data_IF_326693464638
#
_entry.id   IF_326693464638
#
_cell.length_a   1.000
_cell.length_b   1.000
_cell.length_c   1.000
_cell.angle_alpha   90.00
_cell.angle_beta   90.00
_cell.angle_gamma   90.00
#
_symmetry.space_group_name_H-M   'P 1'
#
loop_
_entity.id
_entity.type
_entity.pdbx_description
1 polymer ?
#
# COMPACT_ATOMS: atom_id res chain seq x y z
N UNK A 1 -13.02 -13.59 -6.28
CA UNK A 1 -12.32 -12.84 -5.45
C UNK A 1 -12.19 -11.51 -5.82
N UNK A 2 -11.97 -10.22 -5.38
CA UNK A 2 -11.61 -8.77 -5.50
C UNK A 2 -10.22 -8.52 -4.03
N UNK A 3 -9.23 -7.98 -4.96
CA UNK A 3 -7.70 -7.61 -4.04
C UNK A 3 -8.16 -5.80 -4.27
N UNK A 4 -7.36 -5.25 -3.71
CA UNK A 4 -7.22 -3.95 -3.93
C UNK A 4 -5.79 -3.58 -3.34
N UNK A 5 -5.52 -2.70 -4.11
CA UNK A 5 -3.70 -2.43 -3.62
C UNK A 5 -3.15 -1.18 -3.97
N UNK A 6 -2.64 -0.26 -3.25
CA UNK A 6 -1.77 0.58 -3.47
C UNK A 6 -0.84 0.87 -3.75
N UNK A 7 0.02 1.95 -4.53
CA UNK A 7 1.07 1.41 -4.79
C UNK A 7 2.01 0.84 -5.42
N UNK A 8 3.21 0.39 -5.78
CA UNK A 8 3.98 -1.15 -5.80
C UNK A 8 4.64 -1.03 -4.52
N UNK A 9 4.49 -2.91 -4.32
CA UNK A 9 4.99 -3.26 -3.85
C UNK A 9 5.70 -4.79 -4.12
N UNK A 10 5.88 -4.72 -5.55
CA UNK A 10 6.26 -5.90 -6.46
C UNK A 10 7.89 -5.40 -6.62
N UNK A 11 7.89 -6.71 -7.75
CA UNK A 11 9.75 -6.91 -8.29
C UNK A 11 10.27 -5.54 -8.66
N UNK A 12 9.68 -4.81 -9.47
CA UNK A 12 9.96 -3.04 -9.53
C UNK A 12 10.43 -2.20 -8.45
N UNK A 13 9.52 -2.48 -7.17
CA UNK A 13 10.64 -1.50 -6.09
C UNK A 13 10.78 -3.01 -5.11
N UNK A 14 11.04 -4.05 -5.05
CA UNK A 14 11.74 -4.53 -3.89
C UNK A 14 12.52 -5.45 -4.87
N UNK A 15 12.51 -6.93 -5.14
CA UNK A 15 13.15 -7.72 -5.48
C UNK A 15 12.36 -9.04 -5.53
N UNK A 16 12.56 -9.91 -6.67
CA UNK A 16 11.58 -11.49 -7.04
C UNK A 16 10.20 -10.99 -7.40
N UNK A 17 9.12 -11.37 -6.28
CA UNK A 17 8.17 -11.67 -6.33
C UNK A 17 7.16 -10.45 -5.58
N UNK A 18 8.45 -9.16 -4.96
CA UNK A 18 7.71 -8.62 -4.58
C UNK A 18 7.62 -8.95 -2.94
N UNK A 19 6.52 -7.83 -1.81
CA UNK A 19 6.38 -8.09 -1.06
C UNK A 19 3.86 -8.56 -0.93
N UNK A 20 3.68 -6.99 -1.10
CA UNK A 20 2.31 -7.22 -1.22
C UNK A 20 1.63 -8.39 -2.72
N UNK A 21 2.60 -7.89 -3.75
CA UNK A 21 2.07 -8.85 -5.17
C UNK A 21 2.36 -10.46 -4.54
N UNK A 22 3.30 -10.27 -4.04
CA UNK A 22 3.69 -12.31 -3.84
C UNK A 22 2.53 -12.56 -3.95
N UNK A 23 1.91 -12.58 -2.80
CA UNK A 23 0.48 -13.41 -2.38
C UNK A 23 -0.69 -13.56 -3.13
N UNK A 24 -0.20 -12.20 -4.68
CA UNK A 24 -1.38 -12.57 -5.21
C UNK A 24 -0.70 -13.35 -6.72
N UNK A 25 0.18 -12.88 -7.04
CA UNK A 25 1.31 -14.55 -7.94
C UNK A 25 1.08 -15.94 -7.06
N UNK A 26 1.18 -15.53 -6.00
CA UNK A 26 1.17 -17.35 -5.35
C UNK A 26 -0.41 -17.48 -5.50
N UNK A 27 -1.36 -16.95 -5.43
CA UNK A 27 -2.61 -17.17 -5.75
C UNK A 27 -3.35 -17.60 -7.19
N UNK A 28 -2.21 -16.88 -7.34
CA UNK A 28 -2.60 -17.10 -9.57
C UNK A 28 -1.97 -18.60 -10.04
N UNK A 29 -0.68 -18.66 -9.62
CA UNK A 29 0.14 -19.91 -10.01
C UNK A 29 -1.00 -21.19 -9.26
N UNK A 30 -1.54 -20.85 -8.35
CA UNK A 30 -2.30 -22.02 -7.80
C UNK A 30 -3.94 -22.10 -8.99
N UNK A 31 -3.76 -21.25 -9.81
CA UNK A 31 -4.99 -21.30 -10.46
C UNK A 31 -6.26 -20.56 -9.93
N UNK A 32 -6.28 -19.87 -8.67
CA UNK A 32 -7.44 -18.72 -8.43
C UNK A 32 -7.76 -17.72 -8.91
N UNK A 33 -9.12 -17.71 -9.47
CA UNK A 33 -9.59 -16.51 -10.21
C UNK A 33 -9.62 -15.12 -9.35
N UNK A 34 -8.78 -14.34 -9.52
CA UNK A 34 -9.70 -12.77 -9.06
C UNK A 34 -9.30 -11.20 -9.65
N UNK A 35 -9.70 -10.76 -9.38
CA UNK A 35 -9.89 -9.35 -9.92
C UNK A 35 -8.67 -8.42 -9.22
N UNK A 36 -7.45 -7.42 -9.26
CA UNK A 36 -6.78 -6.70 -8.59
C UNK A 36 -6.82 -5.75 -8.98
N UNK A 37 -8.12 -4.41 -8.11
CA UNK A 37 -8.09 -3.18 -8.32
C UNK A 37 -6.73 -2.49 -7.73
N UNK A 38 -5.91 -1.39 -8.78
CA UNK A 38 -5.03 -0.59 -8.66
C UNK A 38 -5.38 0.47 -8.20
N UNK A 39 -5.39 1.34 -7.47
CA UNK A 39 -4.63 2.35 -7.16
C UNK A 39 -3.76 3.05 -8.51
N UNK A 40 -3.99 4.29 -8.64
CA UNK A 40 -2.97 4.62 -9.55
C UNK A 40 -2.15 5.47 -9.11
N UNK A 41 -2.20 5.70 -7.65
CA UNK A 41 -1.21 6.46 -6.73
C UNK A 41 -0.63 7.14 -7.36
N UNK A 42 -1.19 8.60 -7.25
CA UNK A 42 -0.87 10.03 -6.79
C UNK A 42 0.22 9.94 -5.93
N UNK A 43 1.03 11.53 -6.34
CA UNK A 43 1.43 11.89 -7.12
C UNK A 43 2.21 11.55 -8.60
N UNK A 44 3.06 10.26 -8.35
CA UNK A 44 4.04 9.49 -9.22
C UNK A 44 3.51 8.30 -10.19
N UNK A 45 1.97 7.89 -9.80
CA UNK A 45 1.44 6.98 -10.43
C UNK A 45 2.00 5.81 -10.28
N UNK A 46 2.76 5.12 -9.24
CA UNK A 46 3.56 3.40 -8.98
C UNK A 46 2.19 2.92 -9.15
N UNK A 47 1.15 2.65 -8.96
CA UNK A 47 -0.32 1.81 -9.10
C UNK A 47 -0.18 1.47 -10.54
N UNK A 48 -0.56 2.58 -11.51
CA UNK A 48 -0.43 2.52 -12.69
C UNK A 48 0.56 2.10 -13.62
N UNK A 49 1.74 2.82 -12.78
CA UNK A 49 3.05 2.55 -14.11
C UNK A 49 3.85 1.34 -13.89
N UNK A 50 3.62 0.82 -12.70
CA UNK A 50 4.54 -0.67 -12.12
C UNK A 50 3.28 -1.26 -11.44
N UNK A 51 2.40 -0.94 -10.65
CA UNK A 51 1.80 -2.39 -10.41
C UNK A 51 0.76 -2.65 -11.45
N UNK A 52 0.33 -2.30 -12.19
CA UNK A 52 -0.52 -2.57 -13.35
C UNK A 52 0.05 -3.31 -14.31
N UNK A 53 1.04 -3.27 -15.02
CA UNK A 53 2.10 -3.05 -15.53
C UNK A 53 2.97 -4.98 -15.42
N UNK A 54 3.16 -5.20 -13.88
CA UNK A 54 3.55 -6.29 -13.17
C UNK A 54 2.67 -7.43 -13.73
N UNK A 55 1.40 -6.99 -12.85
CA UNK A 55 0.28 -7.49 -13.05
C UNK A 55 -0.31 -8.28 -14.72
N UNK A 56 -0.45 -7.60 -15.40
CA UNK A 56 -0.67 -7.84 -16.60
C UNK A 56 0.48 -8.93 -17.40
N UNK A 57 1.76 -8.60 -16.89
CA UNK A 57 2.78 -9.21 -17.32
C UNK A 57 2.45 -11.17 -17.03
N UNK A 58 2.07 -10.99 -15.94
CA UNK A 58 1.92 -12.02 -15.09
C UNK A 58 0.46 -12.84 -15.13
N UNK A 59 -0.46 -12.45 -16.22
CA UNK A 59 -1.50 -12.59 -16.82
C UNK A 59 -2.77 -12.26 -15.29
N UNK A 60 -2.27 -11.58 -14.33
CA UNK A 60 -3.44 -11.28 -13.77
C UNK A 60 -4.67 -10.55 -13.73
N UNK A 61 -5.61 -10.42 -13.78
CA UNK A 61 -6.76 -9.40 -14.21
C UNK A 61 -6.49 -8.61 -13.26
N UNK A 62 -6.35 -7.43 -14.17
CA UNK A 62 -6.41 -5.90 -12.50
C UNK A 62 -6.82 -4.57 -13.59
N UNK A 63 -7.62 -3.95 -12.90
CA UNK A 63 -8.22 -3.02 -13.85
C UNK A 63 -7.84 -1.24 -12.64
N UNK A 64 -6.75 -0.82 -13.32
CA UNK A 64 -6.87 0.42 -12.87
C UNK A 64 -7.95 1.36 -12.43
N UNK A 65 -7.86 2.23 -10.93
CA UNK A 65 -8.59 3.03 -10.80
C UNK A 65 -7.91 4.29 -10.07
N UNK A 66 -8.69 5.72 -10.11
CA UNK A 66 -8.76 6.91 -9.58
C UNK A 66 -8.44 6.77 -8.21
N UNK A 67 -7.16 7.07 -7.40
CA UNK A 67 -7.20 7.04 -5.68
C UNK A 67 -8.53 7.16 -5.00
N UNK A 68 -8.99 8.46 -5.75
CA UNK A 68 -10.37 8.53 -4.88
C UNK A 68 -11.43 7.54 -5.78
N UNK A 69 -11.44 6.81 -5.76
CA UNK A 69 -12.64 5.41 -6.45
C UNK A 69 -12.46 4.33 -5.83
N UNK A 70 -11.61 4.34 -4.73
CA UNK A 70 -11.26 3.33 -3.68
C UNK A 70 -12.49 3.09 -2.99
N UNK A 71 -13.20 4.19 -2.09
CA UNK A 71 -14.19 3.83 -1.25
C UNK A 71 -15.97 3.17 -2.36
N UNK A 72 -15.60 4.30 -3.66
CA UNK A 72 -17.11 3.14 -4.48
C UNK A 72 -16.68 2.03 -4.63
N UNK A 73 -15.29 1.64 -5.13
CA UNK A 73 -15.35 0.30 -5.49
C UNK A 73 -15.00 -0.77 -4.19
N UNK A 74 -15.27 -0.30 -2.92
CA UNK A 74 -15.37 -0.86 -1.67
C UNK A 74 -16.58 -1.24 -1.81
N UNK A 75 -17.63 -0.28 -1.86
CA UNK A 75 -19.01 -0.48 -1.80
C UNK A 75 -19.77 -1.31 -2.55
N UNK A 76 -19.27 -1.41 -4.01
CA UNK A 76 -19.92 -1.62 -5.48
C UNK A 76 -19.57 -3.11 -6.25
N UNK A 77 -18.21 -3.36 -5.67
CA UNK A 77 -17.81 -4.33 -6.61
C UNK A 77 -17.13 -5.52 -5.64
N UNK A 78 -17.54 -5.42 -4.10
CA UNK A 78 -17.18 -6.36 -2.97
C UNK A 78 -15.86 -7.17 -3.33
N UNK A 79 -14.70 -6.15 -2.77
CA UNK A 79 -13.91 -6.27 -2.28
C UNK A 79 -13.22 -6.73 -1.25
N UNK A 80 -12.83 -8.16 -1.19
CA UNK A 80 -12.28 -9.45 -0.52
C UNK A 80 -11.50 -9.15 0.60
N UNK A 81 -10.77 -8.72 0.14
CA UNK A 81 -9.01 -8.33 1.05
C UNK A 81 -8.38 -6.62 0.50
N UNK A 82 -7.78 -6.05 1.27
CA UNK A 82 -6.82 -5.17 1.00
C UNK A 82 -5.38 -5.45 1.40
N UNK A 83 -4.39 -5.04 0.20
CA UNK A 83 -3.22 -5.80 0.61
C UNK A 83 -2.65 -4.34 0.15
N UNK A 84 -1.41 -3.99 0.85
CA UNK A 84 -0.05 -3.09 0.47
C UNK A 84 1.22 -3.68 1.14
N UNK A 85 2.25 -2.95 0.44
CA UNK A 85 3.23 -2.76 1.09
C UNK A 85 3.54 -1.87 2.39
N UNK A 86 4.67 -1.55 2.66
CA UNK A 86 4.97 -0.53 3.58
C UNK A 86 6.73 0.17 3.44
N UNK A 87 6.78 1.21 3.28
CA UNK A 87 7.92 1.78 3.10
C UNK A 87 9.09 1.61 4.73
N UNK A 88 8.29 1.97 6.16
CA UNK A 88 8.75 1.51 7.37
C UNK A 88 7.76 1.12 7.97
N UNK A 89 7.98 0.39 9.28
CA UNK A 89 7.26 0.13 10.33
C UNK A 89 7.98 0.35 11.51
N UNK A 90 7.10 0.85 12.19
CA UNK A 90 7.50 1.18 13.52
C UNK A 90 7.52 0.15 14.56
N UNK A 91 8.08 0.10 15.80
CA UNK A 91 8.42 -0.72 17.09
C UNK A 91 6.58 -1.54 17.68
N UNK A 92 5.59 -0.23 17.25
CA UNK A 92 4.07 -0.77 17.79
C UNK A 92 3.77 -1.11 16.64
N UNK A 93 4.17 -1.27 14.95
CA UNK A 93 2.91 -2.18 14.03
C UNK A 93 2.84 -1.02 13.26
N UNK A 94 2.82 0.66 14.02
CA UNK A 94 2.09 1.58 12.97
C UNK A 94 3.19 1.31 11.66
N UNK A 95 2.36 1.60 10.37
CA UNK A 95 2.90 1.27 8.82
C UNK A 95 2.96 2.59 8.13
N UNK A 96 3.99 3.16 8.03
CA UNK A 96 4.18 4.31 6.66
C UNK A 96 4.55 3.48 5.39
N UNK A 97 3.66 4.20 4.25
CA UNK A 97 3.60 3.56 3.39
C UNK A 97 3.54 4.92 2.02
N UNK A 98 3.37 4.85 1.10
CA UNK A 98 2.97 5.67 -0.11
C UNK A 98 1.66 6.33 0.31
N UNK A 99 1.75 8.24 0.19
CA UNK A 99 0.72 8.62 0.44
C UNK A 99 -0.63 8.46 0.08
N UNK A 100 -1.48 8.08 0.54
CA UNK A 100 -3.14 7.66 0.33
C UNK A 100 -3.04 6.22 0.96
N UNK A 101 -2.32 5.25 1.69
CA UNK A 101 -1.76 4.20 1.87
C UNK A 101 -3.32 4.26 3.11
N UNK A 102 -3.19 5.09 4.57
CA UNK A 102 -3.87 5.49 5.95
C UNK A 102 -5.54 5.71 4.83
N UNK A 103 -5.79 6.11 4.35
CA UNK A 103 -7.34 6.81 3.28
C UNK A 103 -7.91 5.62 2.82
N UNK A 104 -7.04 4.27 2.22
CA UNK A 104 -7.48 3.36 1.72
C UNK A 104 -7.81 2.56 3.22
N UNK A 105 -6.71 2.73 3.88
CA UNK A 105 -7.06 1.41 5.26
C UNK A 105 -8.36 2.44 6.05
N UNK A 106 -8.27 3.59 6.10
CA UNK A 106 -9.49 4.07 6.87
C UNK A 106 -10.82 3.60 6.02
N UNK A 107 -10.79 3.45 4.69
CA UNK A 107 -12.09 3.08 3.66
C UNK A 107 -12.06 1.63 3.99
N UNK A 108 -11.27 0.77 3.93
CA UNK A 108 -11.47 -0.67 4.49
C UNK A 108 -12.34 -0.92 5.80
N UNK A 109 -11.46 0.10 6.88
CA UNK A 109 -11.92 -0.53 7.81
C UNK A 109 -13.71 0.14 7.88
N UNK A 110 -14.14 0.63 7.22
CA UNK A 110 -15.66 1.73 7.20
C UNK A 110 -16.32 0.50 6.82
N UNK A 111 -15.72 -0.21 5.69
CA UNK A 111 -16.41 -0.68 5.01
C UNK A 111 -16.50 -2.78 5.36
N UNK A 112 -15.62 -2.75 6.05
CA UNK A 112 -15.41 -4.49 6.85
C UNK A 112 -14.35 -5.13 6.26
N UNK A 113 -13.70 -4.46 5.19
CA UNK A 113 -12.54 -5.31 4.55
C UNK A 113 -11.68 -5.39 5.59
N UNK A 114 -10.54 -6.39 5.56
CA UNK A 114 -9.58 -6.67 6.15
C UNK A 114 -8.89 -5.88 4.93
N UNK A 115 -7.70 -5.12 5.72
CA UNK A 115 -6.20 -3.85 5.51
C UNK A 115 -5.35 -5.23 5.81
N UNK A 116 -4.20 -5.64 5.10
CA UNK A 116 -3.14 -6.43 5.26
C UNK A 116 -1.96 -5.27 4.50
N UNK A 117 -0.74 -5.30 5.70
CA UNK A 117 0.36 -4.72 5.19
C UNK A 117 1.67 -6.57 4.85
N UNK A 118 2.48 -6.67 3.50
CA UNK A 118 3.07 -7.17 3.57
C UNK A 118 4.40 -6.70 3.25
N UNK A 119 5.15 -6.83 4.34
CA UNK A 119 6.79 -6.70 4.69
C UNK A 119 7.58 -6.89 5.27
N UNK A 120 9.15 -7.34 4.64
CA UNK A 120 9.98 -8.22 4.73
C UNK A 120 10.00 -7.45 6.82
N UNK A 121 11.31 -8.36 7.49
CA UNK A 121 11.95 -8.31 8.42
C UNK A 121 12.72 -6.73 8.21
N UNK A 122 13.70 -6.56 7.49
CA UNK A 122 14.34 -5.79 7.07
C UNK A 122 13.48 -3.76 7.44
N UNK A 123 12.33 -4.45 6.90
CA UNK A 123 11.65 -2.98 6.56
C UNK A 123 11.31 -2.54 8.44
N UNK A 124 11.06 -2.62 9.37
CA UNK A 124 10.64 -2.53 10.66
C UNK A 124 11.94 -1.76 11.22
N UNK A 125 11.49 -0.92 11.83
CA UNK A 125 12.44 0.01 12.48
C UNK A 125 12.02 0.13 14.22
N UNK A 126 12.70 -0.83 14.87
CA UNK A 126 12.53 -1.23 16.31
C UNK A 126 13.27 -0.28 17.33
N UNK A 127 14.01 0.85 16.39
CA UNK A 127 14.26 2.10 17.45
C UNK A 127 12.81 3.23 17.40
N UNK A 128 12.26 3.32 16.54
CA UNK A 128 11.06 4.07 16.44
C UNK A 128 10.12 3.74 17.01
N UNK A 129 9.84 3.94 18.28
CA UNK A 129 8.44 3.35 19.13
C UNK A 129 6.96 3.33 18.27
N UNK A 130 6.84 4.49 17.54
CA UNK A 130 5.31 4.32 17.18
C UNK A 130 5.20 5.37 15.65
N UNK A 131 4.51 5.39 15.18
CA UNK A 131 4.19 6.10 13.74
C UNK A 131 4.90 8.03 13.78
N UNK A 132 4.47 8.19 15.20
CA UNK A 132 4.54 10.00 15.32
C UNK A 132 6.14 9.96 14.95
N UNK A 133 6.65 8.99 15.62
CA UNK A 133 8.22 8.99 15.28
C UNK A 133 9.09 8.60 13.60
N UNK A 134 8.23 8.47 12.88
CA UNK A 134 8.70 8.28 11.41
C UNK A 134 9.07 9.64 10.57
N UNK A 135 9.76 9.72 10.23
CA UNK A 135 9.92 10.99 9.34
C UNK A 135 9.48 10.82 8.38
N UNK A 136 8.34 11.84 8.08
CA UNK A 136 8.00 12.27 6.03
C UNK A 136 8.54 13.44 5.44
N UNK A 137 8.74 12.41 4.44
CA UNK A 137 9.75 13.07 3.57
C UNK A 137 8.57 14.04 2.84
N UNK A 138 8.77 15.49 2.33
CA UNK A 138 8.22 16.23 1.88
C UNK A 138 8.81 16.61 0.23
N UNK A 139 8.13 16.07 -0.51
CA UNK A 139 8.89 16.29 -2.00
C UNK A 139 8.47 17.30 -2.59
N UNK A 140 8.94 17.30 -4.02
CA UNK A 140 8.93 18.46 -5.14
C UNK A 140 7.11 19.22 -5.08
N UNK A 141 6.71 20.52 -4.63
CA UNK A 141 5.68 20.97 -5.54
C UNK A 141 4.67 20.33 -6.73
N UNK A 142 6.03 20.80 -7.46
CA UNK A 142 5.85 19.74 -9.16
C UNK A 142 5.13 18.98 -9.44
N UNK A 143 5.44 17.99 -8.51
CA UNK A 143 4.88 16.83 -8.60
C UNK A 143 3.13 16.63 -8.29
N UNK A 144 2.89 17.37 -7.73
CA UNK A 144 1.42 17.39 -7.38
C UNK A 144 0.96 18.85 -8.21
N UNK A 145 1.48 19.71 -8.88
CA UNK A 145 1.25 21.07 -9.68
C UNK A 145 1.42 19.66 -10.98
N UNK A 146 2.24 19.26 -11.36
CA UNK A 146 2.65 19.10 -12.79
C UNK A 146 2.48 17.84 -13.30
N UNK A 147 1.01 17.20 -13.77
CA UNK A 147 0.30 16.07 -14.13
C UNK A 147 0.60 15.65 -15.84
N UNK A 148 1.04 14.37 -15.66
CA UNK A 148 0.76 13.49 -16.91
C UNK A 148 1.63 14.83 -18.10
N UNK A 149 2.77 14.81 -17.57
CA UNK A 149 3.96 15.90 -18.06
C UNK A 149 3.70 17.38 -18.37
N UNK A 150 2.36 17.57 -17.95
CA UNK A 150 1.68 18.92 -17.87
C UNK A 150 1.40 20.04 -16.66
N UNK A 151 1.80 21.04 -17.01
CA UNK A 151 1.28 21.87 -15.93
C UNK A 151 -0.38 22.45 -16.15
N UNK A 152 -1.17 21.25 -14.47
CA UNK A 152 -1.93 20.84 -14.24
C UNK A 152 -2.92 22.04 -13.15
N UNK A 153 -2.58 23.00 -12.19
CA UNK A 153 -2.38 23.88 -11.76
C UNK A 153 -1.78 24.82 -11.36
N UNK A 154 -2.24 26.54 -11.19
CA UNK A 154 -1.82 27.62 -11.37
C UNK A 154 -0.29 27.91 -10.35
N UNK A 155 0.00 28.49 -10.62
CA UNK A 155 1.44 29.26 -9.90
C UNK A 155 1.45 29.58 -8.95
N UNK A 156 0.45 30.53 -8.44
CA UNK A 156 0.56 31.09 -7.19
C UNK A 156 -0.27 30.39 -6.01
N UNK A 157 -0.51 29.30 -6.06
CA UNK A 157 -1.36 28.95 -4.95
C UNK A 157 0.10 27.56 -4.55
N UNK A 158 0.00 27.30 -3.06
CA UNK A 158 0.76 25.97 -2.36
C UNK A 158 0.26 24.70 -2.91
N UNK A 159 1.62 24.04 -2.70
CA UNK A 159 0.99 22.72 -2.97
C UNK A 159 2.06 21.80 -1.73
N UNK A 160 1.20 20.71 -1.30
CA UNK A 160 1.33 20.09 -0.46
C UNK A 160 1.99 18.57 -0.40
N UNK A 161 3.03 18.00 -0.30
CA UNK A 161 3.36 16.91 -1.30
C UNK A 161 4.09 16.16 -0.54
N UNK A 162 3.69 15.43 0.62
CA UNK A 162 3.85 14.56 1.61
C UNK A 162 4.13 13.66 0.92
N UNK A 163 5.42 12.24 1.45
CA UNK A 163 5.71 11.23 0.23
C UNK A 163 5.03 9.86 1.29
N UNK A 164 4.48 10.15 1.95
CA UNK A 164 4.32 9.01 2.77
C UNK A 164 2.93 9.20 3.77
N UNK A 165 2.14 8.40 4.02
CA UNK A 165 1.39 8.64 5.33
C UNK A 165 1.32 7.20 6.39
N UNK A 166 1.19 7.48 7.61
CA UNK A 166 1.25 6.84 8.72
C UNK A 166 -0.16 5.62 8.92
N UNK A 167 -0.19 4.42 8.77
CA UNK A 167 -1.57 3.76 8.92
C UNK A 167 -0.81 3.57 10.38
N UNK A 168 -1.97 3.73 11.48
CA UNK A 168 -1.89 2.96 12.69
C UNK A 168 -2.26 1.55 12.23
N UNK A 169 -1.69 1.18 14.03
CA UNK A 169 -1.35 -0.51 13.61
C UNK A 169 -3.16 -1.37 14.22
N UNK A 170 -3.78 -0.68 14.58
CA UNK A 170 -5.31 -0.52 14.60
C UNK A 170 -6.02 -1.01 13.92
N UNK A 171 -5.51 -0.27 12.41
CA UNK A 171 -6.48 -0.39 11.11
C UNK A 171 -5.78 -1.38 10.74
N UNK A 172 -4.60 -2.28 10.89
CA UNK A 172 -4.05 -3.32 10.10
C UNK A 172 -4.36 -4.74 10.44
N UNK A 173 -5.07 -5.64 10.19
CA UNK A 173 -5.62 -6.61 10.42
C UNK A 173 -4.20 -7.88 10.49
N UNK A 174 -3.29 -7.37 10.06
CA UNK A 174 -2.20 -8.27 10.38
C UNK A 174 -1.05 -8.02 8.89
N UNK A 175 0.69 -8.30 9.42
CA UNK A 175 1.70 -8.01 9.03
C UNK A 175 2.23 -9.37 8.51
N UNK A 176 2.08 -9.18 7.14
CA UNK A 176 3.20 -10.49 6.82
C UNK A 176 4.54 -10.43 6.31
N UNK A 177 4.93 -11.23 7.01
CA UNK A 177 6.65 -11.49 6.65
C UNK A 177 7.53 -12.56 6.24
N UNK A 178 8.39 -12.47 5.87
CA UNK A 178 8.99 -13.83 5.35
C UNK A 178 9.41 -14.73 6.92
N UNK A 179 9.60 -14.21 7.90
CA UNK A 179 9.12 -14.88 9.45
C UNK A 179 8.08 -15.36 10.09
N UNK A 180 6.72 -14.75 9.29
CA UNK A 180 5.18 -15.63 9.53
C UNK A 180 4.40 -14.13 9.44
N UNK A 181 3.38 -14.51 10.16
CA UNK A 181 2.45 -13.34 9.91
C UNK A 181 2.12 -12.72 11.74
N UNK A 182 2.41 -11.59 11.45
CA UNK A 182 1.88 -10.53 13.18
C UNK A 182 0.34 -10.44 13.25
N UNK A 183 -0.33 -11.23 13.58
CA UNK A 183 -1.75 -11.07 14.31
C UNK A 183 -2.13 -11.58 15.38
N UNK A 184 -2.87 -10.33 16.30
CA UNK A 184 -3.12 -9.07 15.84
C UNK A 184 -1.28 -8.39 16.05
N UNK A 185 -1.94 -7.18 15.07
CA UNK A 185 -0.73 -6.48 15.42
C UNK A 185 -0.53 -5.32 16.41
N UNK A 186 0.83 -5.74 17.35
CA UNK A 186 1.01 -5.28 18.59
C UNK A 186 2.49 -5.10 19.12
N UNK A 187 3.04 -4.23 19.99
CA UNK A 187 4.22 -4.40 19.91
C UNK A 187 5.29 -5.44 20.26
N UNK A 188 4.44 -6.08 21.00
CA UNK A 188 4.57 -7.67 21.53
C UNK A 188 4.88 -8.45 20.63
N UNK A 189 3.86 -8.57 19.54
CA UNK A 189 4.05 -9.58 18.74
C UNK A 189 5.14 -9.19 17.43
N UNK A 190 5.25 -7.93 17.28
CA UNK A 190 6.15 -7.24 16.70
C UNK A 190 7.80 -7.93 16.64
N UNK A 191 8.12 -7.38 17.99
CA UNK A 191 9.00 -8.12 18.56
C UNK A 191 8.84 -9.36 18.70
N UNK A 192 8.51 -10.64 19.25
CA UNK A 192 8.42 -11.39 18.65
C UNK A 192 8.57 -12.57 17.80
N UNK A 193 8.12 -11.87 16.25
CA UNK A 193 8.95 -11.96 14.97
C UNK A 193 9.74 -11.55 14.10
N UNK A 194 10.00 -9.95 14.45
CA UNK A 194 11.65 -9.25 13.70
C UNK A 194 12.63 -9.39 14.72
N UNK A 195 12.04 -9.33 15.90
CA UNK A 195 12.84 -9.18 16.86
C UNK A 195 14.50 -9.89 16.62
#
# INVERSE_FOLDING_TARGET
>A
GAVLTHCNAGALATAEYGTALSGMYAAHDQGKKFTVYVDETRPLLQGSRLTAWELNRAGIDAVVICDNVAAHVMKTKRVDVVITGADRIAANGDAANKIGTYGVAVLAEAHGIPFYVAAPGSTFDLSTPDGDGIPIEERSPDEVRCGFGRVTGPKDVSYYCPAFDVTPAGLIRGIVTERGMIDPVTAERVLAVVG
#
